data_IF_066719388545
#
_entry.id   IF_066719388545
#
_cell.length_a   1.000
_cell.length_b   1.000
_cell.length_c   1.000
_cell.angle_alpha   90.00
_cell.angle_beta   90.00
_cell.angle_gamma   90.00
#
_symmetry.space_group_name_H-M   'P 1'
#
loop_
_entity.id
_entity.type
_entity.pdbx_description
1 polymer ?
#
# COMPACT_ATOMS: atom_id res chain seq x y z
N UNK A 1 -9.36 1.94 -2.08
CA UNK A 1 -9.83 3.44 -1.42
C UNK A 1 -8.74 3.69 -0.40
N UNK A 2 -8.81 3.04 0.63
CA UNK A 2 -7.79 3.04 1.95
C UNK A 2 -6.20 2.95 1.70
N UNK A 3 -5.58 2.70 0.59
CA UNK A 3 -4.31 2.51 0.17
C UNK A 3 -3.85 4.08 -0.48
N UNK A 4 -5.09 4.36 -1.37
CA UNK A 4 -4.61 5.89 -2.01
C UNK A 4 -4.79 6.97 -0.53
N UNK A 5 -5.70 7.09 -0.06
CA UNK A 5 -5.72 7.61 1.29
C UNK A 5 -4.13 7.31 2.11
N UNK A 6 -3.73 6.81 2.29
CA UNK A 6 -2.76 6.69 3.31
C UNK A 6 -1.20 7.21 2.17
N UNK A 7 -1.19 6.98 0.67
CA UNK A 7 0.34 7.09 -0.09
C UNK A 7 0.07 8.65 -0.19
N UNK A 8 -1.16 9.30 -0.41
CA UNK A 8 -1.60 10.38 -0.50
C UNK A 8 -0.54 11.58 0.34
N UNK A 9 -1.01 10.51 1.76
CA UNK A 9 0.20 11.15 2.98
C UNK A 9 1.75 10.35 3.26
N UNK A 10 2.18 9.56 1.97
CA UNK A 10 3.46 8.97 2.11
C UNK A 10 3.83 8.07 3.01
N UNK A 11 2.27 7.84 3.68
CA UNK A 11 2.24 6.77 4.79
C UNK A 11 2.33 5.58 4.05
N UNK A 12 3.46 4.31 4.28
CA UNK A 12 3.44 2.95 3.83
C UNK A 12 2.82 2.27 4.81
N UNK A 13 2.18 1.54 4.14
CA UNK A 13 1.19 -0.17 5.29
C UNK A 13 1.90 -1.35 5.13
N UNK A 14 1.68 -2.33 5.95
CA UNK A 14 1.64 -4.16 6.00
C UNK A 14 0.26 -4.39 5.60
N UNK A 15 0.03 -4.73 4.56
CA UNK A 15 -1.09 -5.00 3.65
C UNK A 15 -1.65 -6.45 4.27
N UNK A 16 -2.55 -6.43 4.61
CA UNK A 16 -2.96 -7.86 5.07
C UNK A 16 -4.59 -8.16 3.99
N UNK A 17 -4.38 -8.75 3.12
CA UNK A 17 -5.61 -8.87 1.87
C UNK A 17 -6.47 -9.81 2.53
N UNK A 18 -8.23 -9.40 2.82
CA UNK A 18 -9.52 -10.02 2.88
C UNK A 18 -9.07 -11.60 2.00
N UNK A 19 -9.09 -12.71 2.35
CA UNK A 19 -9.34 -13.71 1.17
C UNK A 19 -10.55 -14.13 0.65
N UNK A 20 -11.43 -13.29 1.20
CA UNK A 20 -12.77 -13.66 0.87
C UNK A 20 -13.65 -12.21 -0.08
N UNK A 21 -12.10 -11.54 -0.12
CA UNK A 21 -13.00 -10.14 -1.33
C UNK A 21 -13.11 -10.51 -2.77
N UNK A 22 -14.43 -10.05 -2.98
CA UNK A 22 -14.73 -10.62 -4.46
C UNK A 22 -13.01 -10.50 -5.20
N UNK A 23 -13.52 -11.63 -6.06
CA UNK A 23 -12.53 -11.35 -7.57
C UNK A 23 -10.83 -11.32 -6.95
N UNK A 24 -10.13 -11.68 -5.20
CA UNK A 24 -9.14 -11.39 -5.58
C UNK A 24 -8.64 -10.08 -5.53
N UNK A 25 -9.37 -8.96 -5.82
CA UNK A 25 -8.68 -7.48 -5.91
C UNK A 25 -7.65 -6.82 -4.58
N UNK A 26 -7.96 -7.10 -3.26
CA UNK A 26 -7.24 -6.57 -2.60
C UNK A 26 -5.62 -7.76 -2.49
N UNK A 27 -5.36 -8.47 -2.91
CA UNK A 27 -4.21 -8.97 -3.04
C UNK A 27 -3.59 -9.03 -3.94
N UNK A 28 -4.29 -8.47 -4.99
CA UNK A 28 -3.46 -8.07 -6.54
C UNK A 28 -3.14 -6.86 -6.00
N UNK A 29 -4.01 -6.00 -5.67
CA UNK A 29 -3.73 -4.65 -4.93
C UNK A 29 -2.31 -4.33 -3.95
N UNK A 30 -2.02 -5.67 -3.20
CA UNK A 30 -1.20 -5.41 -1.79
C UNK A 30 0.29 -6.52 -2.92
N UNK A 31 0.16 -7.10 -3.93
CA UNK A 31 1.64 -7.75 -4.67
C UNK A 31 1.73 -6.49 -5.48
N UNK A 32 0.80 -5.67 -6.07
CA UNK A 32 1.57 -4.49 -6.79
C UNK A 32 2.36 -3.41 -5.79
N UNK A 33 1.47 -3.63 -4.96
CA UNK A 33 1.91 -2.02 -4.12
C UNK A 33 3.19 -2.43 -3.51
N UNK A 34 3.65 -3.59 -3.35
CA UNK A 34 4.77 -4.40 -2.82
C UNK A 34 5.96 -4.38 -3.64
N UNK A 35 5.48 -4.96 -4.70
CA UNK A 35 6.78 -4.41 -5.90
C UNK A 35 7.10 -2.81 -6.43
N UNK A 36 6.14 -2.21 -6.28
CA UNK A 36 6.16 -0.84 -6.44
C UNK A 36 7.19 0.01 -5.30
N UNK A 37 7.32 -0.95 -4.09
CA UNK A 37 8.18 -0.53 -2.97
C UNK A 37 7.29 0.31 -2.25
N UNK A 38 6.11 0.57 -2.43
CA UNK A 38 4.99 1.31 -0.99
C UNK A 38 4.26 0.23 -0.13
N UNK A 39 4.54 -0.77 -0.19
CA UNK A 39 3.93 -1.79 0.95
C UNK A 39 4.63 -3.02 1.38
N UNK A 40 4.39 -3.33 2.65
CA UNK A 40 4.31 -5.12 2.43
C UNK A 40 3.20 -5.70 2.46
N UNK A 41 3.08 -6.32 1.42
CA UNK A 41 1.97 -7.99 1.61
C UNK A 41 1.90 -8.90 2.54
N UNK A 42 1.65 -8.50 3.20
CA UNK A 42 1.37 -10.17 4.67
C UNK A 42 0.18 -11.12 4.06
N UNK A 43 -0.08 -11.80 3.76
CA UNK A 43 -1.12 -12.93 3.40
C UNK A 43 -1.98 -13.11 4.27
N UNK A 44 -3.26 -13.32 4.75
CA UNK A 44 -3.89 -13.39 6.09
C UNK A 44 -3.88 -14.63 6.42
N UNK A 45 -3.41 -15.79 5.50
CA UNK A 45 -3.21 -17.47 6.26
C UNK A 45 -1.72 -17.18 6.69
N UNK A 46 -0.47 -16.15 6.37
CA UNK A 46 1.08 -16.05 7.03
C UNK A 46 0.40 -15.20 8.40
N UNK A 47 -0.32 -14.47 8.38
CA UNK A 47 -0.85 -13.38 9.46
C UNK A 47 -0.96 -14.40 10.88
N UNK A 48 0.36 -14.12 11.67
CA UNK A 48 0.53 -14.65 12.78
C UNK A 48 0.98 -13.29 13.86
N UNK A 49 0.44 -13.15 15.19
CA UNK A 49 0.95 -12.22 16.24
C UNK A 49 2.65 -12.25 16.39
N UNK A 50 3.28 -12.93 16.17
CA UNK A 50 4.63 -13.42 15.91
C UNK A 50 5.50 -12.80 14.76
N UNK A 51 4.49 -13.09 14.14
CA UNK A 51 4.75 -12.43 12.81
C UNK A 51 4.65 -11.14 12.22
N UNK A 52 3.43 -10.44 12.77
CA UNK A 52 2.83 -9.12 12.80
C UNK A 52 4.23 -8.35 13.62
N UNK A 53 4.73 -8.76 14.86
CA UNK A 53 5.81 -8.43 15.55
C UNK A 53 7.20 -8.34 15.18
N UNK A 54 7.32 -9.39 14.27
CA UNK A 54 8.69 -9.45 13.85
C UNK A 54 8.79 -8.35 12.59
N UNK A 55 7.69 -8.21 11.62
CA UNK A 55 7.67 -6.94 10.48
C UNK A 55 7.43 -5.49 11.25
N UNK A 56 6.80 -5.28 12.12
CA UNK A 56 6.68 -4.05 12.39
C UNK A 56 8.34 -3.53 13.58
N UNK A 57 8.80 -4.64 13.91
CA UNK A 57 10.36 -4.41 14.89
C UNK A 57 11.14 -4.23 14.13
N UNK A 58 11.25 -4.90 12.51
CA UNK A 58 12.14 -4.53 11.41
C UNK A 58 12.18 -3.83 11.02
N UNK A 59 10.81 -2.67 10.96
CA UNK A 59 10.89 -1.90 10.41
C UNK A 59 10.87 -0.79 10.91
N UNK A 60 11.25 -0.78 12.19
CA UNK A 60 11.43 0.30 13.46
C UNK A 60 12.52 0.36 13.70
N UNK A 61 13.31 -0.85 13.58
CA UNK A 61 14.57 -1.23 13.69
C UNK A 61 15.28 -0.50 12.16
N UNK A 62 15.05 -0.14 11.02
CA UNK A 62 15.66 -0.09 10.10
C UNK A 62 14.91 0.75 9.28
N UNK A 63 14.78 2.49 9.88
CA UNK A 63 15.22 3.62 9.34
C UNK A 63 15.06 3.77 8.11
N UNK A 64 16.08 3.52 6.98
CA UNK A 64 16.51 3.49 5.96
C UNK A 64 15.33 2.73 5.00
N UNK A 65 14.83 1.51 5.47
CA UNK A 65 13.77 0.93 5.17
C UNK A 65 12.32 1.47 5.28
N UNK A 66 12.11 1.53 6.18
CA UNK A 66 10.73 2.62 6.24
C UNK A 66 10.65 3.93 5.66
N UNK A 67 11.82 4.76 5.37
CA UNK A 67 12.04 5.74 4.50
C UNK A 67 11.69 5.91 2.68
N UNK A 68 12.38 4.16 2.64
CA UNK A 68 12.15 3.75 1.30
C UNK A 68 10.81 3.57 0.79
N UNK A 69 10.22 3.05 1.53
CA UNK A 69 8.44 2.38 1.77
C UNK A 69 7.68 3.92 1.68
N UNK A 70 7.78 4.48 2.11
CA UNK A 70 7.12 6.42 2.59
C UNK A 70 7.50 6.60 1.00
N UNK A 71 8.61 6.65 0.64
CA UNK A 71 8.88 7.39 -0.48
C UNK A 71 8.61 6.59 -2.00
N UNK A 72 8.33 5.02 -1.38
CA UNK A 72 7.60 4.01 -2.39
C UNK A 72 5.62 4.70 -2.28
N UNK A 73 5.27 4.83 -1.12
CA UNK A 73 4.00 5.62 -1.35
C UNK A 73 3.63 6.17 -2.07
N UNK A 74 4.33 7.50 -1.38
CA UNK A 74 4.37 8.85 -2.56
C UNK A 74 4.77 8.81 -3.90
N UNK A 75 5.12 7.73 -4.15
CA UNK A 75 5.25 7.85 -6.02
C UNK A 75 4.11 7.24 -6.16
N UNK A 76 3.75 6.36 -5.66
CA UNK A 76 2.54 5.53 -5.75
C UNK A 76 0.99 6.47 -5.62
N UNK A 77 0.97 7.48 -5.11
CA UNK A 77 0.21 8.92 -4.80
C UNK A 77 -0.35 9.05 -6.43
N UNK A 78 -1.58 8.99 -6.35
CA UNK A 78 -2.56 10.39 -7.31
C UNK A 78 -3.64 11.76 -6.69
N UNK A 79 -2.94 12.47 -6.02
CA UNK A 79 -3.65 13.41 -4.94
C UNK A 79 -4.92 14.54 -6.54
N UNK A 80 -4.19 14.19 -7.54
CA UNK A 80 -4.76 15.25 -9.01
C UNK A 80 -5.95 13.93 -9.43
N UNK A 81 -6.17 12.58 -8.90
CA UNK A 81 -6.88 11.82 -9.86
C UNK A 81 -8.44 12.12 -10.27
N UNK A 82 -9.09 13.02 -8.87
CA UNK A 82 -10.30 13.20 -9.38
C UNK A 82 -10.19 14.61 -10.64
N UNK A 83 -9.26 15.39 -10.52
CA UNK A 83 -9.46 16.19 -11.29
C UNK A 83 -8.79 16.33 -12.95
N UNK A 84 -8.21 14.84 -12.75
CA UNK A 84 -7.34 14.45 -14.15
C UNK A 84 -8.96 13.43 -14.84
N UNK A 85 -9.58 12.95 -14.25
CA UNK A 85 -10.96 11.92 -14.28
C UNK A 85 -11.36 13.09 -14.93
N UNK A 86 -11.93 13.97 -14.35
CA UNK A 86 -12.78 15.32 -14.83
C UNK A 86 -12.69 15.72 -16.27
N UNK A 87 -11.09 16.40 -16.06
CA UNK A 87 -10.71 16.46 -17.27
C UNK A 87 -10.66 15.79 -18.71
N UNK A 88 -10.74 14.38 -18.42
CA UNK A 88 -10.78 13.36 -19.24
C UNK A 88 -12.09 13.02 -19.66
N UNK A 89 -13.15 13.31 -19.27
CA UNK A 89 -14.72 13.00 -18.92
C UNK A 89 -14.86 14.29 -20.19
N UNK A 90 -14.54 15.63 -19.85
CA UNK A 90 -14.87 16.72 -20.31
C UNK A 90 -13.99 16.97 -21.78
N UNK A 91 -13.08 16.05 -22.00
CA UNK A 91 -12.17 16.23 -23.03
C UNK A 91 -11.24 17.55 -22.96
N UNK A 92 -11.11 18.09 -22.29
CA UNK A 92 -9.86 19.41 -21.62
C UNK A 92 -8.96 19.03 -21.08
#
# INVERSE_FOLDING_TARGET
MTTSELFAWGIPAILVPLPAAAAQHQTTNAATLEHAGAAIHLPQQQLSGPRLHELISGLLGDPAKLAALSAGAGRRARPHAAENIARHILGV
#
